data_IF_611952365564
#
_entry.id   IF_611952365564
#
_cell.length_a   1.000
_cell.length_b   1.000
_cell.length_c   1.000
_cell.angle_alpha   90.00
_cell.angle_beta   90.00
_cell.angle_gamma   90.00
#
_symmetry.space_group_name_H-M   'P 1'
#
loop_
_entity.id
_entity.type
_entity.pdbx_description
1 polymer ?
#
# COMPACT_ATOMS: atom_id res chain seq x y z
N UNK A 1 -8.14 1.12 -15.23
CA UNK A 1 -6.50 1.12 -15.23
C UNK A 1 -6.39 2.22 -14.31
N UNK A 2 -5.69 2.31 -13.83
CA UNK A 2 -4.56 3.16 -12.83
C UNK A 2 -3.31 3.65 -13.36
N UNK A 3 -2.79 5.23 -12.91
CA UNK A 3 -1.64 5.17 -13.64
C UNK A 3 -1.42 6.59 -12.66
N UNK A 4 -0.25 5.91 -12.06
CA UNK A 4 0.80 6.94 -11.31
C UNK A 4 2.11 7.55 -11.29
N UNK A 5 2.28 8.43 -11.64
CA UNK A 5 3.37 8.91 -11.77
C UNK A 5 4.13 10.28 -10.48
N UNK A 6 5.12 9.87 -9.90
CA UNK A 6 4.96 10.74 -8.30
C UNK A 6 6.34 10.97 -8.11
N UNK A 7 6.80 12.56 -8.36
CA UNK A 7 7.73 12.80 -8.32
C UNK A 7 8.33 13.84 -7.16
N UNK A 8 9.12 13.44 -6.20
CA UNK A 8 9.69 14.28 -4.83
C UNK A 8 10.71 15.09 -4.92
N UNK A 9 11.22 16.36 -4.83
CA UNK A 9 12.19 17.27 -4.30
C UNK A 9 12.14 17.75 -3.38
N UNK A 10 13.24 17.48 -2.37
CA UNK A 10 14.03 18.04 -1.22
C UNK A 10 15.13 19.05 -1.44
N UNK A 11 15.10 19.98 -0.69
CA UNK A 11 15.97 20.90 -0.14
C UNK A 11 16.63 21.14 0.69
N UNK A 12 17.63 21.16 1.66
CA UNK A 12 17.71 21.47 2.85
C UNK A 12 19.16 22.15 2.80
N UNK A 13 19.20 22.96 3.64
CA UNK A 13 19.98 24.05 3.91
C UNK A 13 19.81 24.31 5.70
N UNK A 14 21.21 24.90 6.39
CA UNK A 14 21.33 24.83 7.76
C UNK A 14 21.27 26.73 7.86
N UNK A 15 20.46 27.39 8.86
CA UNK A 15 20.35 28.79 8.90
C UNK A 15 20.90 28.62 10.39
N UNK A 16 21.32 30.66 10.80
CA UNK A 16 21.60 30.54 12.20
C UNK A 16 21.55 32.10 12.74
N UNK A 17 21.30 32.39 14.07
CA UNK A 17 21.29 33.69 13.87
C UNK A 17 20.03 34.01 14.19
N UNK A 18 19.26 33.16 14.66
CA UNK A 18 17.87 33.72 15.46
C UNK A 18 17.86 34.67 16.48
N UNK A 19 16.80 35.64 16.71
CA UNK A 19 16.54 36.57 17.71
C UNK A 19 16.45 36.10 18.70
N UNK A 20 15.61 35.26 18.66
CA UNK A 20 14.82 34.14 20.12
C UNK A 20 14.83 33.01 19.83
N UNK A 21 15.33 32.51 20.91
CA UNK A 21 14.52 30.53 20.99
C UNK A 21 13.20 30.58 20.61
N UNK A 22 12.13 31.75 20.83
CA UNK A 22 10.91 31.61 20.44
C UNK A 22 10.47 32.10 19.23
N UNK A 23 11.48 32.40 18.05
CA UNK A 23 11.39 32.37 16.93
C UNK A 23 12.09 31.60 16.05
N UNK A 24 11.50 30.89 15.89
CA UNK A 24 12.80 29.18 15.01
C UNK A 24 12.07 29.19 13.46
N UNK A 25 11.17 30.31 12.84
CA UNK A 25 10.73 29.99 11.48
C UNK A 25 12.11 30.65 10.53
N UNK A 26 11.89 30.04 9.59
CA UNK A 26 13.40 30.03 9.02
C UNK A 26 13.20 31.81 8.08
N UNK A 27 12.81 32.45 8.22
CA UNK A 27 12.35 33.75 7.68
C UNK A 27 13.12 34.89 8.26
N UNK A 28 13.48 34.24 9.68
CA UNK A 28 13.75 35.00 11.13
C UNK A 28 15.03 34.71 10.90
N UNK A 29 15.72 33.85 10.46
CA UNK A 29 17.18 33.63 10.59
C UNK A 29 17.89 34.65 10.11
N UNK A 30 19.15 34.97 10.45
CA UNK A 30 20.39 36.14 10.06
C UNK A 30 20.92 35.81 8.91
N UNK A 31 21.10 34.79 8.81
CA UNK A 31 22.71 33.97 7.69
C UNK A 31 22.15 32.63 7.69
N UNK A 32 23.01 31.82 6.44
CA UNK A 32 23.05 30.50 6.55
C UNK A 32 24.60 30.16 6.90
N UNK A 33 23.99 28.75 7.90
CA UNK A 33 25.73 27.99 8.58
C UNK A 33 26.36 28.42 8.15
N UNK A 34 27.72 29.11 8.80
CA UNK A 34 28.71 28.94 8.07
C UNK A 34 29.18 27.57 7.73
N UNK A 35 29.58 27.55 6.61
CA UNK A 35 30.50 26.22 5.62
C UNK A 35 29.35 25.46 5.92
N UNK A 36 27.90 25.88 5.85
CA UNK A 36 26.98 24.98 5.57
C UNK A 36 26.86 24.48 4.20
N UNK A 37 26.82 23.33 3.91
CA UNK A 37 26.32 23.46 2.04
C UNK A 37 24.62 22.91 2.11
N UNK A 38 24.23 23.27 0.79
CA UNK A 38 23.18 22.79 0.50
C UNK A 38 22.82 21.41 0.16
N UNK A 39 21.99 20.64 0.51
CA UNK A 39 21.79 19.25 0.19
C UNK A 39 20.35 19.31 -0.62
N UNK A 40 20.28 18.48 -1.69
CA UNK A 40 19.33 18.23 -2.77
C UNK A 40 18.64 16.68 -2.67
N UNK A 41 17.13 16.37 -2.77
CA UNK A 41 17.48 14.70 -3.01
C UNK A 41 15.95 14.65 -3.98
N UNK A 42 15.88 14.12 -4.79
CA UNK A 42 15.04 13.50 -5.51
C UNK A 42 14.67 12.21 -5.43
N UNK A 43 12.97 11.90 -5.61
CA UNK A 43 12.80 10.63 -5.73
C UNK A 43 11.68 10.46 -6.55
N UNK A 44 11.75 9.47 -7.66
CA UNK A 44 10.89 9.50 -8.83
C UNK A 44 10.08 8.19 -8.48
N UNK A 45 9.05 7.57 -8.73
CA UNK A 45 7.83 6.62 -8.77
C UNK A 45 6.84 6.26 -9.68
N UNK A 46 7.01 5.55 -10.51
CA UNK A 46 5.38 4.95 -11.37
C UNK A 46 5.38 3.69 -11.20
N UNK A 47 3.83 4.07 -10.75
CA UNK A 47 2.81 2.73 -10.55
C UNK A 47 2.25 2.44 -11.93
N UNK A 48 1.67 1.40 -12.55
CA UNK A 48 0.73 1.21 -13.18
C UNK A 48 -0.32 -0.19 -12.54
N UNK A 49 -1.40 0.40 -12.63
CA UNK A 49 -2.36 -0.99 -12.36
C UNK A 49 -3.70 -1.19 -13.04
N UNK A 50 -3.71 -2.44 -13.26
CA UNK A 50 -5.07 -3.44 -14.28
C UNK A 50 -6.33 -3.80 -13.57
N UNK A 51 -7.05 -3.72 -13.05
CA UNK A 51 -8.31 -4.17 -12.02
C UNK A 51 -9.67 -4.65 -12.67
N UNK A 52 -9.75 -6.17 -12.93
CA UNK A 52 -11.30 -6.61 -13.54
C UNK A 52 -12.01 -7.02 -11.91
N UNK A 53 -13.26 -6.96 -11.78
CA UNK A 53 -13.91 -7.21 -11.06
C UNK A 53 -15.54 -8.28 -11.48
N UNK A 54 -15.60 -9.02 -11.02
CA UNK A 54 -17.15 -9.71 -11.24
C UNK A 54 -17.75 -9.48 -10.07
N UNK A 55 -19.35 -9.86 -9.84
CA UNK A 55 -20.07 -9.94 -8.78
C UNK A 55 -21.20 -10.49 -9.37
N UNK A 56 -21.82 -11.68 -9.10
CA UNK A 56 -23.19 -12.38 -9.60
C UNK A 56 -23.75 -12.77 -8.20
N UNK A 57 -25.22 -12.40 -8.57
CA UNK A 57 -25.92 -12.93 -6.81
C UNK A 57 -27.25 -13.78 -7.84
N UNK A 58 -27.19 -14.72 -7.22
CA UNK A 58 -28.45 -16.29 -7.54
C UNK A 58 -29.57 -15.40 -6.69
N UNK A 59 -30.67 -15.26 -7.35
CA UNK A 59 -32.05 -15.22 -6.63
C UNK A 59 -32.34 -14.67 -5.14
N UNK A 60 -31.30 -13.72 -4.69
CA UNK A 60 -30.79 -12.73 -3.61
C UNK A 60 -30.26 -14.03 -2.26
N UNK A 61 -30.02 -14.97 -2.68
CA UNK A 61 -29.74 -16.19 -1.92
C UNK A 61 -28.14 -16.18 -1.92
N UNK A 62 -27.69 -16.69 -3.21
CA UNK A 62 -26.11 -16.71 -3.13
C UNK A 62 -25.24 -15.55 -3.72
N UNK A 63 -24.05 -15.26 -3.18
CA UNK A 63 -23.42 -14.19 -3.46
C UNK A 63 -21.84 -14.96 -4.43
N UNK A 64 -21.23 -14.67 -5.09
CA UNK A 64 -20.08 -14.85 -5.40
C UNK A 64 -19.18 -13.67 -6.09
N UNK A 65 -18.17 -13.18 -5.26
CA UNK A 65 -17.17 -11.96 -5.72
C UNK A 65 -16.36 -12.58 -6.40
N UNK A 66 -15.31 -12.24 -7.66
CA UNK A 66 -13.82 -12.39 -7.60
C UNK A 66 -13.30 -10.93 -8.13
N UNK A 67 -12.17 -10.60 -7.95
CA UNK A 67 -11.06 -9.40 -7.96
C UNK A 67 -9.92 -10.15 -8.48
N UNK A 68 -9.58 -9.59 -9.47
CA UNK A 68 -8.39 -9.67 -10.15
C UNK A 68 -7.53 -8.34 -10.51
N UNK A 69 -6.61 -8.30 -9.71
CA UNK A 69 -5.57 -6.65 -9.81
C UNK A 69 -4.04 -7.27 -10.54
N UNK A 70 -3.37 -6.18 -11.54
CA UNK A 70 -2.26 -6.81 -11.51
C UNK A 70 -1.53 -5.52 -11.34
N UNK A 71 -0.45 -5.50 -10.36
CA UNK A 71 0.04 -3.67 -10.26
C UNK A 71 1.44 -3.84 -10.72
N UNK A 72 2.32 -2.92 -11.23
CA UNK A 72 3.55 -2.53 -11.57
C UNK A 72 3.93 -1.61 -11.18
N UNK A 73 5.71 -1.24 -10.56
CA UNK A 73 5.92 -0.50 -9.77
C UNK A 73 7.46 -0.28 -10.34
N UNK A 74 7.97 0.78 -10.42
CA UNK A 74 9.34 1.20 -10.39
C UNK A 74 9.99 0.68 -9.53
N UNK A 75 9.42 0.78 -8.36
CA UNK A 75 10.08 0.56 -7.05
C UNK A 75 11.26 -0.57 -6.76
N UNK A 76 10.19 -1.66 -7.90
CA UNK A 76 10.51 -3.54 -7.52
C UNK A 76 12.00 -3.13 -8.55
N UNK A 77 12.83 -4.64 -8.65
CA UNK A 77 13.35 -4.75 -9.43
C UNK A 77 13.22 -5.25 -11.14
N UNK A 78 13.72 -5.11 -11.69
CA UNK A 78 13.60 -5.10 -12.95
C UNK A 78 12.65 -6.54 -13.12
N UNK A 79 12.93 -8.01 -12.70
CA UNK A 79 12.39 -8.83 -13.49
C UNK A 79 11.25 -9.32 -12.46
N UNK A 80 10.92 -8.70 -11.29
CA UNK A 80 9.77 -8.19 -10.15
C UNK A 80 8.98 -7.20 -10.45
N UNK A 81 8.80 -6.60 -11.25
CA UNK A 81 8.07 -5.00 -11.48
C UNK A 81 6.36 -5.37 -11.17
N UNK A 82 6.23 -6.55 -11.82
CA UNK A 82 4.64 -6.65 -11.99
C UNK A 82 4.66 -7.48 -11.17
N UNK A 83 3.69 -7.59 -10.15
CA UNK A 83 2.59 -8.66 -9.42
C UNK A 83 1.13 -8.66 -9.53
N UNK A 84 0.69 -10.14 -9.41
CA UNK A 84 -1.12 -10.25 -10.15
C UNK A 84 -1.63 -10.06 -8.34
N UNK A 85 -2.68 -9.79 -7.84
CA UNK A 85 -2.95 -9.90 -7.05
C UNK A 85 -4.57 -10.38 -6.89
N UNK A 86 -5.42 -11.27 -6.57
CA UNK A 86 -6.79 -11.38 -6.45
C UNK A 86 -7.56 -11.82 -4.89
N UNK A 87 -8.74 -11.69 -5.59
CA UNK A 87 -9.52 -12.47 -4.20
C UNK A 87 -10.85 -12.91 -4.69
N UNK A 88 -11.36 -14.01 -3.53
CA UNK A 88 -12.77 -14.06 -4.01
C UNK A 88 -13.21 -14.46 -2.93
N UNK A 89 -14.65 -14.10 -3.07
CA UNK A 89 -16.31 -14.13 -1.53
C UNK A 89 -17.25 -14.67 -2.19
N UNK A 90 -17.58 -15.71 -1.71
CA UNK A 90 -18.90 -16.28 -1.26
C UNK A 90 -19.63 -15.39 -0.25
N UNK A 91 -20.94 -15.22 -0.70
CA UNK A 91 -21.67 -15.44 0.60
C UNK A 91 -23.13 -16.10 0.19
N UNK A 92 -24.14 -16.11 1.75
CA UNK A 92 -25.23 -17.02 1.69
C UNK A 92 -26.17 -16.64 2.67
N UNK A 93 -27.37 -16.06 1.67
CA UNK A 93 -28.39 -15.73 2.60
C UNK A 93 -29.06 -16.56 3.02
N UNK A 94 -28.87 -17.02 4.04
CA UNK A 94 -29.83 -18.26 4.40
C UNK A 94 -31.09 -18.07 5.33
N UNK A 95 -31.83 -16.78 5.35
CA UNK A 95 -32.76 -16.13 5.36
C UNK A 95 -34.22 -16.09 4.74
N UNK A 96 -33.55 -16.15 2.97
CA UNK A 96 -33.78 -16.79 2.15
C UNK A 96 -34.40 -18.18 1.49
N UNK A 97 -33.66 -19.04 2.17
CA UNK A 97 -34.27 -20.65 1.88
C UNK A 97 -35.46 -20.45 2.59
N UNK A 98 -36.09 -21.61 1.49
CA UNK A 98 -37.72 -22.22 1.81
C UNK A 98 -37.34 -22.51 3.06
N UNK A 99 -36.77 -23.43 3.89
CA UNK A 99 -36.63 -23.94 4.92
C UNK A 99 -36.73 -23.54 6.39
N UNK A 100 -36.49 -21.41 5.95
CA UNK A 100 -36.23 -20.77 7.07
C UNK A 100 -37.70 -19.83 6.97
N UNK A 101 -38.73 -20.33 5.94
CA UNK A 101 -40.20 -19.49 5.86
C UNK A 101 -40.95 -19.47 6.93
N UNK A 102 -40.63 -20.41 7.69
CA UNK A 102 -41.49 -21.12 9.59
C UNK A 102 -40.54 -20.45 10.53
N UNK A 103 -39.56 -19.82 10.14
CA UNK A 103 -38.80 -19.27 11.19
C UNK A 103 -39.19 -17.10 11.62
N UNK A 104 -39.78 -16.95 11.66
CA UNK A 104 -40.35 -15.68 11.80
C UNK A 104 -39.19 -14.87 12.88
N UNK A 105 -38.68 -15.34 13.63
CA UNK A 105 -38.08 -14.80 14.69
C UNK A 105 -36.31 -14.07 14.09
N UNK A 106 -35.95 -14.78 13.08
CA UNK A 106 -34.67 -14.56 12.01
C UNK A 106 -35.29 -13.01 11.09
N UNK A 107 -34.66 -12.71 11.03
CA UNK A 107 -35.19 -11.24 10.23
C UNK A 107 -34.36 -11.53 8.75
N UNK A 108 -33.28 -11.42 9.22
CA UNK A 108 -31.72 -11.76 8.41
C UNK A 108 -30.58 -12.70 9.04
N UNK A 109 -30.29 -13.66 8.12
CA UNK A 109 -29.03 -14.72 8.85
C UNK A 109 -28.24 -14.75 7.67
N UNK A 110 -27.02 -14.37 7.48
CA UNK A 110 -26.43 -14.59 6.33
C UNK A 110 -24.56 -15.08 6.78
N UNK A 111 -24.23 -15.80 6.04
CA UNK A 111 -23.16 -16.07 6.26
C UNK A 111 -21.83 -15.58 5.33
N UNK A 112 -20.69 -15.27 5.14
CA UNK A 112 -19.83 -14.95 3.94
C UNK A 112 -18.24 -15.60 4.37
N UNK A 113 -17.65 -15.62 3.19
CA UNK A 113 -16.41 -16.13 3.60
C UNK A 113 -15.68 -15.60 2.34
N UNK A 114 -14.51 -15.40 2.58
CA UNK A 114 -13.65 -14.81 1.23
C UNK A 114 -12.22 -15.55 1.79
N UNK A 115 -11.48 -15.39 0.58
CA UNK A 115 -9.71 -15.36 0.38
C UNK A 115 -9.63 -14.38 -0.46
N UNK A 116 -7.96 -13.73 -0.57
CA UNK A 116 -7.31 -13.08 -1.15
C UNK A 116 -6.21 -12.54 -0.96
N UNK A 117 -4.91 -12.64 -1.82
CA UNK A 117 -3.81 -12.37 -1.62
C UNK A 117 -3.65 -10.28 -2.18
N UNK A 118 -3.43 -9.88 -0.55
CA UNK A 118 -2.97 -8.55 -1.18
C UNK A 118 -1.26 -8.21 -0.96
N UNK A 119 -0.95 -7.20 -1.77
CA UNK A 119 0.67 -6.72 -1.77
C UNK A 119 0.66 -5.74 -1.25
N UNK A 120 2.25 -4.94 -0.33
CA UNK A 120 2.42 -4.19 0.36
C UNK A 120 3.91 -3.83 -0.06
N UNK A 121 3.87 -2.66 -0.31
CA UNK A 121 5.18 -2.06 -0.90
C UNK A 121 5.91 -1.11 0.55
N UNK A 122 6.68 -1.38 0.62
CA UNK A 122 7.25 -0.80 1.77
C UNK A 122 8.84 -0.07 1.85
N UNK A 123 9.44 -0.38 -0.07
CA UNK A 123 10.17 -0.01 -0.20
C UNK A 123 10.53 1.73 -0.68
N UNK A 124 11.81 2.15 -0.34
CA UNK A 124 12.26 3.19 -0.98
C UNK A 124 12.09 3.46 -2.49
N UNK A 125 12.30 4.48 -2.71
CA UNK A 125 12.98 5.09 -4.31
C UNK A 125 14.25 4.53 -4.84
N UNK A 126 14.49 3.44 -5.97
CA UNK A 126 16.05 3.48 -5.88
C UNK A 126 16.41 2.10 -5.08
N UNK A 127 16.10 1.56 -4.65
CA UNK A 127 16.53 0.14 -3.52
C UNK A 127 16.62 -0.86 -4.55
N UNK A 128 16.00 -1.08 -5.69
CA UNK A 128 16.25 -2.22 -6.52
C UNK A 128 17.25 -1.88 -7.28
N UNK A 129 18.59 -0.55 -7.25
CA UNK A 129 18.98 -0.11 -8.20
C UNK A 129 20.37 -0.08 -7.47
N UNK A 130 21.55 -0.11 -8.12
CA UNK A 130 22.82 0.43 -7.69
C UNK A 130 22.65 1.99 -7.70
N UNK A 131 23.58 2.10 -6.29
CA UNK A 131 23.48 3.92 -6.15
C UNK A 131 24.59 3.92 -6.04
N UNK A 132 25.29 5.29 -6.22
CA UNK A 132 26.80 6.05 -6.22
C UNK A 132 26.49 7.50 -5.36
N UNK A 133 27.33 7.52 -4.09
CA UNK A 133 27.32 9.09 -4.06
C UNK A 133 29.04 9.58 -4.27
N UNK A 134 28.64 10.53 -4.71
CA UNK A 134 29.83 11.64 -5.01
C UNK A 134 30.91 11.78 -3.72
N UNK A 135 32.19 11.45 -4.42
CA UNK A 135 32.88 12.28 -3.48
C UNK A 135 33.79 13.18 -3.17
N UNK A 136 33.27 14.31 -2.33
CA UNK A 136 34.51 15.43 -2.54
C UNK A 136 35.78 15.78 -2.20
N UNK A 137 36.02 14.56 -0.77
CA UNK A 137 37.20 14.33 -0.48
C UNK A 137 37.89 13.23 -1.51
N UNK A 138 37.85 12.59 -2.56
CA UNK A 138 38.22 11.50 -2.73
C UNK A 138 38.27 12.24 -4.44
N UNK A 139 39.29 12.86 -4.84
CA UNK A 139 39.54 13.41 -6.30
C UNK A 139 41.00 12.41 -6.71
N UNK A 140 40.53 12.42 -7.73
CA UNK A 140 41.81 11.73 -8.99
C UNK A 140 41.60 13.25 -9.97
N UNK A 141 43.25 13.80 -9.87
CA UNK A 141 42.97 15.05 -10.51
C UNK A 141 42.15 15.94 -10.15
N UNK A 142 40.77 16.61 -11.09
CA UNK A 142 39.84 17.11 -11.17
C UNK A 142 39.16 17.13 -11.06
N UNK A 143 38.62 15.36 -11.35
CA UNK A 143 37.29 14.74 -11.47
C UNK A 143 37.30 14.12 -10.14
N UNK A 144 36.12 14.14 -9.94
CA UNK A 144 35.06 13.97 -8.72
C UNK A 144 35.01 12.47 -8.21
N UNK A 145 35.23 11.68 -7.61
CA UNK A 145 35.27 10.32 -7.20
C UNK A 145 33.62 9.62 -6.89
N UNK A 146 33.20 8.58 -7.07
CA UNK A 146 32.34 8.17 -6.72
C UNK A 146 32.27 6.72 -6.25
N UNK A 147 31.47 6.68 -4.75
CA UNK A 147 31.31 5.42 -3.83
C UNK A 147 30.34 4.62 -4.04
N UNK A 148 30.25 3.54 -4.16
CA UNK A 148 28.95 2.54 -4.40
C UNK A 148 28.80 2.34 -2.60
N UNK A 149 26.87 2.96 -2.81
CA UNK A 149 26.31 2.88 -1.71
C UNK A 149 25.41 2.04 -1.43
N UNK A 150 25.26 1.03 -2.47
CA UNK A 150 24.67 0.53 -2.48
C UNK A 150 24.07 -0.18 -3.75
N UNK A 151 24.20 -2.18 -3.22
CA UNK A 151 24.38 -2.98 -4.67
C UNK A 151 22.71 -3.22 -5.26
N UNK A 152 22.86 -3.23 -6.65
CA UNK A 152 21.66 -3.34 -7.22
C UNK A 152 20.85 -4.75 -6.89
N UNK A 153 19.66 -4.88 -6.45
CA UNK A 153 18.90 -5.99 -5.95
C UNK A 153 17.70 -6.28 -7.27
N UNK A 154 17.84 -6.95 -8.22
CA UNK A 154 16.64 -7.14 -9.48
C UNK A 154 15.55 -7.91 -9.08
N UNK A 155 15.95 -8.74 -7.57
CA UNK A 155 14.69 -10.04 -7.57
C UNK A 155 14.01 -9.24 -6.39
N UNK A 156 14.39 -7.65 -6.04
CA UNK A 156 13.73 -6.90 -4.93
C UNK A 156 11.87 -7.32 -5.67
N UNK A 157 11.00 -7.87 -5.15
CA UNK A 157 9.72 -8.76 -5.19
C UNK A 157 8.65 -7.57 -3.95
N UNK A 158 7.42 -7.92 -4.24
CA UNK A 158 6.33 -7.55 -3.33
C UNK A 158 6.32 -8.53 -2.01
N UNK A 159 5.84 -7.62 -1.06
CA UNK A 159 5.35 -8.69 -0.04
C UNK A 159 4.28 -8.81 -0.04
N UNK A 160 3.59 -10.01 -0.35
CA UNK A 160 2.49 -10.76 -0.12
C UNK A 160 1.66 -11.32 1.11
N UNK A 161 0.34 -10.87 1.60
CA UNK A 161 -0.22 -11.28 2.43
C UNK A 161 -1.31 -12.24 1.77
N UNK A 162 -1.59 -12.56 2.49
CA UNK A 162 -2.70 -14.01 2.14
C UNK A 162 -3.72 -14.12 3.26
N UNK A 163 -4.68 -13.19 3.08
CA UNK A 163 -5.79 -12.95 3.87
C UNK A 163 -7.25 -14.40 3.57
N UNK A 164 -7.43 -14.74 4.74
CA UNK A 164 -8.73 -15.59 4.77
C UNK A 164 -9.69 -14.93 6.20
N UNK A 165 -11.33 -14.76 5.55
CA UNK A 165 -11.73 -14.49 6.68
C UNK A 165 -13.68 -15.37 6.01
N UNK A 166 -13.81 -15.27 7.24
CA UNK A 166 -15.76 -16.20 7.67
C UNK A 166 -16.04 -15.24 8.40
N UNK A 167 -17.47 -15.40 7.84
CA UNK A 167 -18.05 -14.09 9.02
C UNK A 167 -19.34 -14.39 9.05
N UNK A 168 -20.25 -13.82 9.69
CA UNK A 168 -21.78 -14.10 9.36
C UNK A 168 -22.50 -13.07 10.23
N UNK A 169 -23.76 -12.27 9.89
CA UNK A 169 -24.60 -11.59 9.92
C UNK A 169 -26.20 -11.84 10.58
N UNK A 170 -26.40 -11.87 11.70
CA UNK A 170 -27.57 -12.07 12.46
C UNK A 170 -28.48 -10.94 12.29
N UNK A 171 -30.04 -10.55 11.95
CA UNK A 171 -31.24 -9.82 12.90
C UNK A 171 -32.18 -10.23 13.16
N UNK A 172 -32.46 -10.20 14.05
CA UNK A 172 -33.55 -10.79 14.48
C UNK A 172 -34.42 -9.88 15.65
N UNK A 173 -35.47 -10.47 16.03
CA UNK A 173 -36.26 -9.49 16.82
C UNK A 173 -37.11 -8.19 15.98
N UNK A 174 -37.48 -8.89 15.03
CA UNK A 174 -38.30 -7.69 14.38
C UNK A 174 -36.82 -6.49 13.91
N UNK A 175 -36.25 -6.89 13.52
CA UNK A 175 -34.67 -5.94 13.17
C UNK A 175 -34.01 -4.74 14.52
N UNK A 176 -34.44 -5.50 15.18
CA UNK A 176 -34.18 -4.38 16.79
C UNK A 176 -32.70 -5.17 17.07
N UNK A 177 -32.27 -6.21 17.10
CA UNK A 177 -31.01 -6.56 17.47
C UNK A 177 -30.38 -7.17 16.16
N UNK A 178 -29.01 -6.52 15.91
CA UNK A 178 -28.25 -7.53 14.98
C UNK A 178 -26.95 -7.47 15.30
N UNK A 179 -26.55 -8.62 15.01
CA UNK A 179 -25.04 -8.97 15.82
C UNK A 179 -24.00 -9.73 14.22
N UNK A 180 -23.53 -9.34 13.85
CA UNK A 180 -22.29 -9.42 13.09
C UNK A 180 -20.74 -10.23 13.45
N UNK A 181 -20.48 -10.94 13.72
CA UNK A 181 -19.22 -11.65 13.69
C UNK A 181 -18.08 -12.25 12.25
N UNK A 182 -17.04 -11.69 12.43
CA UNK A 182 -15.82 -11.96 11.62
C UNK A 182 -14.57 -12.40 12.45
N UNK A 183 -14.27 -13.72 11.68
CA UNK A 183 -13.09 -14.68 11.78
C UNK A 183 -11.70 -14.07 10.85
N UNK A 184 -10.81 -13.56 11.14
CA UNK A 184 -9.54 -13.51 10.03
C UNK A 184 -8.30 -14.52 10.30
N UNK A 185 -8.10 -14.94 9.09
CA UNK A 185 -6.83 -15.57 9.60
C UNK A 185 -5.62 -14.78 8.26
N UNK A 186 -4.61 -14.00 8.45
CA UNK A 186 -3.97 -13.64 7.92
C UNK A 186 -2.28 -13.88 7.64
N UNK A 187 -1.36 -14.52 6.93
CA UNK A 187 -0.66 -14.90 6.25
C UNK A 187 0.51 -14.06 5.61
N UNK A 188 1.70 -13.58 6.00
CA UNK A 188 2.53 -12.78 5.13
C UNK A 188 3.99 -13.52 4.90
#
# INVERSE_FOLDING_TARGET
MDLEDQRSRGYSFSVEGFPSGSLDFLSVAMQYKENGKPGGSESKSRRVGFVGNASYSFEDRYFVDASFRTDGSSLYGSDRRFAPFWSAGIGWNIHREGFMSDVDWINRLKIRASVGETGSNNFSSYEAMATYAYSLSDRYYNWMGANMKALANPDLEWQTTLDKNIGFDITILNNRLTLTGDYYYKTT
#
